data_IF_482845264742
#
_entry.id   IF_482845264742
#
_cell.length_a   1.000
_cell.length_b   1.000
_cell.length_c   1.000
_cell.angle_alpha   90.00
_cell.angle_beta   90.00
_cell.angle_gamma   90.00
#
_symmetry.space_group_name_H-M   'P 1'
#
loop_
_entity.id
_entity.type
_entity.pdbx_description
1 polymer ?
#
# COMPACT_ATOMS: atom_id res chain seq x y z
N UNK A 1 -34.78 9.44 -35.77
CA UNK A 1 -35.53 8.40 -34.65
C UNK A 1 -35.35 6.76 -34.65
N UNK A 2 -35.24 6.37 -35.90
CA UNK A 2 -34.81 5.53 -36.27
C UNK A 2 -32.83 4.67 -36.25
N UNK A 3 -32.44 5.60 -36.89
CA UNK A 3 -31.05 5.43 -36.71
C UNK A 3 -30.30 5.37 -35.16
N UNK A 4 -30.86 5.68 -34.58
CA UNK A 4 -30.10 5.64 -33.22
C UNK A 4 -30.38 4.41 -32.25
N UNK A 5 -31.85 4.02 -32.49
CA UNK A 5 -32.30 3.08 -32.40
C UNK A 5 -31.53 1.95 -32.97
N UNK A 6 -31.24 1.77 -34.09
CA UNK A 6 -30.85 0.88 -34.83
C UNK A 6 -29.27 0.30 -34.18
N UNK A 7 -28.33 1.70 -34.14
CA UNK A 7 -26.95 1.51 -33.26
C UNK A 7 -27.10 1.16 -31.91
N UNK A 8 -27.90 1.24 -31.22
CA UNK A 8 -27.66 0.79 -29.59
C UNK A 8 -28.66 -0.52 -29.50
N UNK A 9 -29.01 -1.56 -30.96
CA UNK A 9 -29.37 -2.57 -30.84
C UNK A 9 -28.17 -3.16 -31.20
N UNK A 10 -27.38 -2.81 -32.20
CA UNK A 10 -26.45 -3.27 -33.15
C UNK A 10 -25.17 -3.38 -31.71
N UNK A 11 -25.16 -2.49 -31.20
CA UNK A 11 -24.02 -2.53 -29.90
C UNK A 11 -24.43 -3.46 -28.69
N UNK A 12 -25.79 -3.53 -28.65
CA UNK A 12 -26.55 -4.86 -27.28
C UNK A 12 -26.10 -5.84 -28.07
N UNK A 13 -26.17 -6.41 -29.04
CA UNK A 13 -26.04 -7.45 -29.89
C UNK A 13 -24.35 -7.73 -30.03
N UNK A 14 -23.48 -7.18 -29.97
CA UNK A 14 -22.12 -7.09 -30.02
C UNK A 14 -21.58 -7.19 -28.57
N UNK A 15 -22.36 -6.31 -27.67
CA UNK A 15 -21.79 -7.39 -26.25
C UNK A 15 -22.01 -8.04 -25.68
N UNK A 16 -23.82 -9.05 -26.18
CA UNK A 16 -24.03 -10.36 -25.68
C UNK A 16 -23.47 -10.95 -26.60
N UNK A 17 -22.81 -11.00 -27.93
CA UNK A 17 -21.83 -11.77 -28.47
C UNK A 17 -20.26 -12.11 -28.04
N UNK A 18 -19.83 -11.15 -27.71
CA UNK A 18 -18.63 -10.86 -26.73
C UNK A 18 -18.55 -11.35 -25.41
N UNK A 19 -19.97 -11.58 -24.54
CA UNK A 19 -19.93 -12.11 -23.33
C UNK A 19 -20.17 -13.42 -23.52
N UNK A 20 -20.75 -13.80 -24.53
CA UNK A 20 -20.57 -15.22 -25.51
C UNK A 20 -19.81 -16.15 -25.49
N UNK A 21 -18.62 -14.92 -26.40
CA UNK A 21 -17.28 -15.44 -26.50
C UNK A 21 -16.72 -15.67 -25.42
N UNK A 22 -16.77 -14.86 -24.91
CA UNK A 22 -16.05 -14.59 -23.30
C UNK A 22 -16.37 -16.32 -22.65
N UNK A 23 -17.37 -16.32 -22.24
CA UNK A 23 -17.78 -17.02 -21.44
C UNK A 23 -17.83 -18.72 -22.26
N UNK A 24 -17.48 -19.14 -23.76
CA UNK A 24 -17.17 -20.02 -24.48
C UNK A 24 -15.64 -20.32 -24.22
N UNK A 25 -14.92 -19.87 -23.48
CA UNK A 25 -13.61 -19.44 -23.68
C UNK A 25 -12.96 -19.18 -24.73
N UNK A 26 -13.37 -18.60 -26.02
CA UNK A 26 -13.23 -17.95 -27.07
C UNK A 26 -12.33 -16.67 -27.32
N UNK A 27 -11.21 -17.04 -26.71
CA UNK A 27 -10.79 -15.29 -26.10
C UNK A 27 -10.25 -13.98 -27.03
N UNK A 28 -9.91 -14.71 -28.02
CA UNK A 28 -9.28 -13.87 -29.36
C UNK A 28 -10.68 -13.18 -30.05
N UNK A 29 -11.80 -14.09 -30.09
CA UNK A 29 -13.33 -13.66 -30.51
C UNK A 29 -13.74 -12.22 -29.98
N UNK A 30 -13.65 -12.82 -28.30
CA UNK A 30 -14.17 -12.01 -27.14
C UNK A 30 -13.39 -10.71 -26.89
N UNK A 31 -11.76 -10.69 -27.13
CA UNK A 31 -11.33 -9.44 -26.90
C UNK A 31 -11.85 -8.65 -28.75
N UNK A 32 -12.00 -9.15 -30.12
CA UNK A 32 -12.06 -8.46 -31.59
C UNK A 32 -13.53 -8.01 -31.03
N UNK A 33 -14.35 -8.84 -30.25
CA UNK A 33 -15.99 -7.97 -29.82
C UNK A 33 -16.08 -7.07 -29.13
N UNK A 34 -15.35 -7.24 -28.16
CA UNK A 34 -15.29 -5.92 -27.62
C UNK A 34 -14.26 -4.58 -28.22
N UNK A 35 -13.35 -4.91 -28.38
CA UNK A 35 -13.13 -3.80 -29.44
C UNK A 35 -13.98 -3.12 -30.10
N UNK A 36 -15.03 -4.12 -30.86
CA UNK A 36 -15.73 -3.44 -31.96
C UNK A 36 -16.89 -2.52 -31.17
N UNK A 37 -17.46 -3.12 -29.82
CA UNK A 37 -18.05 -2.33 -28.61
C UNK A 37 -17.77 -1.33 -28.59
N UNK A 38 -16.56 -0.67 -27.97
CA UNK A 38 -15.69 0.45 -27.97
C UNK A 38 -15.79 0.84 -29.39
N UNK A 39 -15.61 0.57 -30.56
CA UNK A 39 -15.72 1.81 -31.45
C UNK A 39 -16.98 2.04 -31.71
N UNK A 40 -18.39 1.64 -31.58
CA UNK A 40 -19.24 1.97 -31.41
C UNK A 40 -19.68 3.02 -30.24
N UNK A 41 -18.91 2.38 -28.94
CA UNK A 41 -19.02 3.28 -27.53
C UNK A 41 -17.99 3.37 -26.83
N UNK A 42 -17.19 4.57 -27.59
CA UNK A 42 -15.81 4.64 -26.32
C UNK A 42 -16.32 4.87 -25.24
N UNK A 43 -17.30 5.48 -24.73
CA UNK A 43 -17.54 5.72 -23.23
C UNK A 43 -17.99 4.04 -22.11
N UNK A 44 -18.17 3.19 -23.08
CA UNK A 44 -18.72 1.96 -22.42
C UNK A 44 -17.44 1.26 -21.45
N UNK A 45 -17.76 2.04 -19.57
CA UNK A 45 -17.26 1.44 -18.72
C UNK A 45 -16.64 -0.17 -19.16
N UNK A 46 -17.78 -1.07 -18.94
CA UNK A 46 -18.17 -2.13 -18.82
C UNK A 46 -17.88 -2.97 -19.88
N UNK A 47 -17.24 -2.49 -21.12
CA UNK A 47 -17.05 -3.20 -21.96
C UNK A 47 -15.12 -3.08 -22.14
N UNK A 48 -14.61 -1.95 -21.33
CA UNK A 48 -13.68 -1.26 -21.15
C UNK A 48 -13.02 -2.34 -20.21
N UNK A 49 -13.59 -2.63 -18.90
CA UNK A 49 -13.21 -3.15 -18.26
C UNK A 49 -13.29 -4.84 -18.10
N UNK A 50 -14.45 -5.32 -18.75
CA UNK A 50 -13.79 -6.50 -19.62
C UNK A 50 -12.99 -6.91 -20.90
N UNK A 51 -12.16 -5.92 -21.41
CA UNK A 51 -11.44 -5.84 -22.31
C UNK A 51 -10.03 -5.94 -21.71
N UNK A 52 -9.91 -5.20 -20.88
CA UNK A 52 -8.17 -4.87 -20.17
C UNK A 52 -7.71 -5.86 -19.85
N UNK A 53 -8.32 -6.63 -18.77
CA UNK A 53 -7.48 -7.81 -18.15
C UNK A 53 -7.14 -8.85 -19.14
N UNK A 54 -8.07 -8.81 -20.55
CA UNK A 54 -7.42 -10.11 -21.73
C UNK A 54 -6.68 -9.32 -22.39
N UNK A 55 -6.18 -7.92 -22.39
CA UNK A 55 -5.13 -7.61 -23.40
C UNK A 55 -3.97 -7.64 -22.17
N UNK A 56 -4.24 -7.42 -21.10
CA UNK A 56 -3.15 -7.94 -20.11
C UNK A 56 -2.48 -9.12 -20.39
N UNK A 57 -3.20 -10.07 -20.56
CA UNK A 57 -2.97 -11.60 -21.07
C UNK A 57 -2.40 -11.49 -22.38
N UNK A 58 -3.12 -11.01 -23.12
CA UNK A 58 -1.98 -11.13 -24.27
C UNK A 58 -0.72 -10.31 -24.61
N UNK A 59 -0.31 -9.24 -23.42
CA UNK A 59 0.48 -9.02 -23.43
C UNK A 59 0.77 -7.76 -23.84
N UNK A 60 -0.68 -6.76 -24.41
CA UNK A 60 -0.81 -5.34 -24.73
C UNK A 60 -1.27 -4.64 -23.50
N UNK A 61 -0.01 -4.56 -22.34
CA UNK A 61 -0.19 -3.98 -21.22
C UNK A 61 -0.73 -2.39 -21.34
N UNK A 62 0.19 -2.07 -22.30
CA UNK A 62 -0.20 -0.33 -22.46
C UNK A 62 -1.78 0.09 -23.07
N UNK A 63 -2.19 -1.22 -23.89
CA UNK A 63 -3.22 -0.84 -24.61
C UNK A 63 -4.57 -0.87 -22.69
N UNK A 64 -4.23 -2.19 -22.35
CA UNK A 64 -4.78 -2.48 -21.02
C UNK A 64 -4.82 -1.37 -19.80
N UNK A 65 -3.79 -0.75 -20.21
CA UNK A 65 -3.48 0.45 -19.04
C UNK A 65 -4.45 1.93 -19.42
N UNK A 66 -4.24 1.59 -20.29
CA UNK A 66 -4.97 2.89 -21.06
C UNK A 66 -6.54 2.80 -21.12
N UNK A 67 -6.88 1.67 -21.09
CA UNK A 67 -8.45 1.49 -20.59
C UNK A 67 -8.39 1.48 -18.93
N UNK A 68 -8.26 1.16 -18.33
CA UNK A 68 -8.28 1.08 -17.19
C UNK A 68 -8.28 2.46 -16.78
N UNK A 69 -7.35 3.42 -16.62
CA UNK A 69 -6.91 4.62 -16.64
C UNK A 69 -8.17 5.62 -16.75
N UNK A 70 -8.63 5.37 -18.61
CA UNK A 70 -9.85 6.23 -19.03
C UNK A 70 -10.93 6.14 -17.83
N UNK A 71 -11.37 4.70 -17.88
CA UNK A 71 -12.49 4.42 -16.68
C UNK A 71 -12.21 4.70 -15.54
N UNK A 72 -11.38 4.57 -14.68
CA UNK A 72 -10.73 5.09 -13.44
C UNK A 72 -11.25 6.95 -13.62
N UNK A 73 -10.61 7.42 -14.57
CA UNK A 73 -10.76 8.99 -14.55
C UNK A 73 -12.49 9.67 -14.59
N UNK A 74 -13.34 8.72 -15.28
CA UNK A 74 -14.72 8.78 -15.62
C UNK A 74 -15.14 8.65 -14.26
N UNK A 75 -14.95 7.74 -13.10
CA UNK A 75 -15.30 7.67 -12.32
C UNK A 75 -15.01 8.52 -11.27
N UNK A 76 -13.88 9.05 -11.52
CA UNK A 76 -13.18 10.28 -10.67
C UNK A 76 -13.85 11.58 -10.72
N UNK A 77 -14.27 11.54 -11.84
CA UNK A 77 -15.21 12.96 -12.80
C UNK A 77 -16.36 12.97 -11.94
N UNK A 78 -17.45 11.77 -12.04
CA UNK A 78 -18.50 11.65 -11.08
C UNK A 78 -18.32 11.55 -9.85
N UNK A 79 -17.32 11.98 -9.22
CA UNK A 79 -17.30 11.38 -7.89
C UNK A 79 -17.17 10.13 -7.26
N UNK A 80 -17.42 9.20 -7.84
CA UNK A 80 -17.50 7.67 -7.30
C UNK A 80 -15.77 7.26 -7.20
N UNK A 81 -15.57 7.60 -6.00
CA UNK A 81 -13.77 7.48 -5.67
C UNK A 81 -13.52 6.17 -4.77
N UNK A 82 -14.89 5.06 -4.96
CA UNK A 82 -15.21 3.84 -4.37
C UNK A 82 -14.34 3.06 -5.66
N UNK A 83 -15.31 2.78 -6.71
CA UNK A 83 -15.25 2.57 -8.06
C UNK A 83 -14.09 2.52 -8.47
N UNK A 84 -13.57 4.04 -8.40
CA UNK A 84 -12.23 4.61 -9.02
C UNK A 84 -11.06 3.86 -8.36
N UNK A 85 -10.79 3.16 -6.91
CA UNK A 85 -9.81 2.66 -6.82
C UNK A 85 -10.17 1.30 -6.72
N UNK A 86 -11.52 0.69 -7.28
CA UNK A 86 -11.58 -0.67 -7.26
C UNK A 86 -11.06 -1.04 -9.23
N UNK A 87 -11.36 0.10 -10.15
CA UNK A 87 -10.65 -0.20 -11.23
C UNK A 87 -8.65 -0.16 -10.94
N UNK A 88 -8.26 0.82 -10.11
CA UNK A 88 -6.83 1.33 -10.11
C UNK A 88 -6.15 -0.22 -9.58
N UNK A 89 -7.01 -0.75 -8.27
CA UNK A 89 -6.84 -1.88 -7.78
C UNK A 89 -6.52 -3.41 -8.91
N UNK A 90 -7.42 -3.46 -9.67
CA UNK A 90 -7.54 -3.84 -10.99
C UNK A 90 -6.37 -3.89 -11.72
N UNK A 91 -6.06 -2.67 -12.37
CA UNK A 91 -4.88 -2.54 -12.93
C UNK A 91 -3.64 -2.85 -11.90
N UNK A 92 -3.64 -2.42 -11.15
CA UNK A 92 -1.88 -2.84 -10.45
C UNK A 92 -2.29 -4.51 -10.54
N UNK A 93 -3.73 -5.19 -10.76
CA UNK A 93 -3.24 -6.79 -10.70
C UNK A 93 -2.98 -7.18 -11.88
N UNK A 94 -3.27 -6.56 -12.91
CA UNK A 94 -3.12 -7.34 -14.17
C UNK A 94 -2.27 -6.48 -14.98
N UNK A 95 -2.00 -5.54 -14.63
CA UNK A 95 -0.52 -4.70 -15.30
C UNK A 95 0.49 -4.37 -14.28
N UNK A 96 0.90 -5.18 -13.54
CA UNK A 96 1.36 -4.91 -12.65
C UNK A 96 3.27 -3.80 -12.65
N UNK A 97 3.45 -3.91 -13.91
CA UNK A 97 5.01 -3.12 -14.60
C UNK A 97 4.69 -1.58 -14.69
N UNK A 98 3.05 -1.71 -14.62
CA UNK A 98 2.41 0.08 -14.82
C UNK A 98 2.84 0.74 -13.33
N UNK A 99 3.84 1.70 -13.42
CA UNK A 99 3.79 2.13 -12.70
C UNK A 99 2.83 3.43 -12.19
N UNK A 100 2.29 4.03 -13.43
CA UNK A 100 1.05 4.72 -13.06
C UNK A 100 -0.41 4.50 -11.88
N UNK A 101 -0.43 3.13 -12.40
CA UNK A 101 -1.93 2.48 -11.99
C UNK A 101 -1.15 2.47 -9.86
N UNK A 102 0.16 2.09 -9.70
CA UNK A 102 0.59 1.85 -8.40
C UNK A 102 0.25 3.66 -7.79
N UNK A 103 0.98 4.17 -8.14
CA UNK A 103 1.28 5.96 -7.96
C UNK A 103 -0.33 6.58 -7.78
N UNK A 104 -1.23 6.06 -8.67
CA UNK A 104 -2.54 6.59 -8.53
C UNK A 104 -3.21 6.15 -7.79
N UNK A 105 -3.76 4.45 -7.65
CA UNK A 105 -4.09 3.88 -6.34
C UNK A 105 -3.56 4.21 -5.18
N UNK A 106 -2.38 4.83 -4.83
CA UNK A 106 -2.12 5.19 -3.54
C UNK A 106 -2.23 6.59 -3.21
N UNK A 107 -2.10 7.19 -4.16
CA UNK A 107 -3.27 8.90 -3.99
C UNK A 107 -4.10 8.93 -3.96
N UNK A 108 -5.10 8.02 -4.66
CA UNK A 108 -6.59 7.84 -4.18
C UNK A 108 -6.60 7.31 -2.89
N UNK A 109 -5.90 6.36 -1.81
CA UNK A 109 -6.07 5.65 -0.75
C UNK A 109 -5.67 6.68 0.15
N UNK A 110 -5.05 7.80 -0.02
CA UNK A 110 -4.50 8.87 0.65
C UNK A 110 -5.45 10.22 1.09
N UNK A 111 -5.87 10.35 -0.19
CA UNK A 111 -7.37 11.35 -0.66
C UNK A 111 -8.40 10.78 0.63
N UNK A 112 -8.38 9.18 0.28
CA UNK A 112 -9.75 8.51 1.35
C UNK A 112 -9.20 8.52 2.79
N UNK A 113 -7.80 8.83 3.15
CA UNK A 113 -7.65 8.75 4.56
C UNK A 113 -7.03 7.41 4.72
N UNK A 114 -7.02 6.20 3.80
CA UNK A 114 -6.73 5.17 4.19
C UNK A 114 -4.88 4.88 3.88
N UNK A 115 -4.70 5.62 5.06
CA UNK A 115 -2.88 5.87 4.96
C UNK A 115 -2.12 4.39 4.92
N UNK A 116 -2.59 3.43 6.18
CA UNK A 116 -2.14 2.14 6.25
C UNK A 116 -2.15 1.33 4.67
N UNK A 117 -3.37 1.51 4.03
CA UNK A 117 -3.12 0.13 2.84
C UNK A 117 -2.29 1.26 1.52
N UNK A 118 -2.52 2.57 1.15
CA UNK A 118 -1.56 3.03 0.70
C UNK A 118 -0.15 2.74 0.82
N UNK A 119 0.42 3.03 1.57
CA UNK A 119 1.63 2.57 2.11
C UNK A 119 2.02 1.22 1.43
N UNK A 120 1.13 -0.14 2.23
CA UNK A 120 1.07 -1.16 1.81
C UNK A 120 0.98 -1.27 0.13
N UNK A 121 0.22 -0.65 -0.49
CA UNK A 121 -0.15 -0.50 -2.20
C UNK A 121 1.51 -0.07 -2.91
N UNK A 122 2.04 0.91 -1.94
CA UNK A 122 3.25 1.21 -3.00
C UNK A 122 4.75 0.27 -2.20
N UNK A 123 4.82 -0.17 -1.14
CA UNK A 123 5.58 -1.23 -1.21
C UNK A 123 5.61 -2.81 -1.84
N UNK A 124 4.11 -2.98 -2.25
CA UNK A 124 3.39 -3.91 -2.89
C UNK A 124 4.62 -3.41 -4.59
N UNK A 125 3.69 -2.34 -5.08
CA UNK A 125 4.23 -2.01 -6.33
C UNK A 125 5.73 -2.29 -6.79
N UNK A 126 6.77 -1.69 -5.32
CA UNK A 126 8.04 -1.33 -5.35
C UNK A 126 8.71 -2.69 -5.77
N UNK A 127 7.96 -3.98 -5.13
CA UNK A 127 8.17 -5.31 -5.97
C UNK A 127 8.34 -5.85 -7.49
N UNK A 128 7.76 -4.92 -7.97
CA UNK A 128 7.78 -5.30 -9.89
C UNK A 128 8.81 -4.24 -10.32
N UNK A 129 9.18 -3.40 -9.49
CA UNK A 129 10.47 -2.41 -10.47
C UNK A 129 11.77 -3.34 -9.75
N UNK A 130 12.12 -4.44 -9.73
CA UNK A 130 13.62 -4.59 -9.87
C UNK A 130 14.59 -4.46 -10.70
N UNK A 131 14.89 -4.19 -12.13
CA UNK A 131 15.37 -3.85 -12.81
C UNK A 131 16.11 -2.75 -13.05
N UNK A 132 16.95 -2.85 -13.48
CA UNK A 132 18.14 -1.48 -13.23
C UNK A 132 17.17 0.08 -14.33
N UNK A 133 16.95 -0.32 -15.25
CA UNK A 133 16.19 0.63 -15.80
C UNK A 133 14.79 1.09 -15.37
N UNK A 134 14.50 0.51 -14.43
CA UNK A 134 13.18 0.85 -13.80
C UNK A 134 13.66 1.60 -12.61
N UNK A 135 14.12 1.34 -11.91
CA UNK A 135 15.08 1.78 -10.41
C UNK A 135 14.28 2.99 -9.95
N UNK A 136 14.45 4.44 -11.30
CA UNK A 136 13.38 5.11 -10.56
C UNK A 136 12.20 5.59 -10.28
N UNK A 137 11.68 4.31 -10.84
CA UNK A 137 10.07 4.30 -10.56
C UNK A 137 10.21 3.70 -9.01
N UNK A 138 11.28 2.52 -8.99
CA UNK A 138 11.33 1.74 -7.73
C UNK A 138 11.57 3.30 -6.41
N UNK A 139 12.45 3.99 -6.89
CA UNK A 139 12.84 5.15 -5.66
C UNK A 139 11.24 6.01 -5.64
N UNK A 140 10.69 6.28 -7.04
CA UNK A 140 9.93 7.03 -6.62
C UNK A 140 8.70 6.53 -5.83
N UNK A 141 8.17 5.34 -6.02
CA UNK A 141 7.17 4.74 -5.37
C UNK A 141 7.44 4.63 -3.44
N UNK A 142 8.49 4.15 -3.08
CA UNK A 142 9.38 4.50 -2.16
C UNK A 142 9.34 5.65 -1.52
N UNK A 143 9.69 6.76 -2.30
CA UNK A 143 9.55 8.06 -1.87
C UNK A 143 7.95 8.65 -1.46
N UNK A 144 7.44 8.28 -2.01
CA UNK A 144 5.92 8.82 -1.75
C UNK A 144 5.42 7.60 -0.66
N UNK A 145 6.01 6.66 -0.37
CA UNK A 145 5.48 5.50 1.15
C UNK A 145 6.41 6.11 2.13
N UNK A 146 7.40 7.17 2.40
CA UNK A 146 8.20 7.95 2.91
C UNK A 146 7.41 9.11 3.36
N UNK A 147 6.82 9.59 2.57
CA UNK A 147 5.60 10.68 2.83
C UNK A 147 4.35 10.22 3.81
N UNK A 148 3.99 8.67 3.75
CA UNK A 148 3.39 8.47 4.67
C UNK A 148 3.49 8.13 5.89
N UNK A 149 4.79 7.08 5.42
CA UNK A 149 5.18 6.36 7.35
C UNK A 149 6.70 6.85 6.95
N UNK A 150 7.22 7.90 7.63
CA UNK A 150 8.31 8.70 7.76
C UNK A 150 9.81 7.88 7.91
N UNK A 151 9.39 6.57 8.98
CA UNK A 151 10.73 6.17 9.58
C UNK A 151 10.77 4.73 9.47
N UNK A 152 9.59 4.45 8.28
CA UNK A 152 10.19 2.49 8.49
C UNK A 152 11.16 2.41 8.02
N UNK A 153 11.85 1.37 9.21
CA UNK A 153 13.42 1.36 8.64
C UNK A 153 13.51 -0.16 7.52
N UNK A 154 12.34 -0.58 7.36
CA UNK A 154 12.55 -1.81 6.13
C UNK A 154 12.38 -0.75 4.54
N UNK A 155 11.40 0.15 4.76
CA UNK A 155 11.55 1.38 3.59
C UNK A 155 12.79 2.21 3.21
N UNK A 156 13.58 2.50 4.81
CA UNK A 156 14.58 3.20 4.04
C UNK A 156 15.62 3.01 3.99
N UNK A 157 16.06 1.21 4.58
CA UNK A 157 16.87 0.60 4.09
C UNK A 157 16.82 0.56 3.05
N UNK A 158 15.55 -0.11 1.54
CA UNK A 158 15.77 -0.50 0.86
C UNK A 158 15.92 1.10 -0.34
N UNK A 159 15.06 1.63 0.11
CA UNK A 159 15.42 2.82 -0.05
C UNK A 159 17.09 3.66 -0.29
N UNK A 160 17.65 3.44 0.51
CA UNK A 160 19.22 3.92 0.66
C UNK A 160 19.87 2.65 -0.23
N UNK A 161 19.65 1.14 -0.07
CA UNK A 161 20.34 0.37 -1.20
C UNK A 161 19.54 0.95 -2.61
N UNK A 162 18.93 1.29 -3.07
CA UNK A 162 18.33 1.86 -4.59
C UNK A 162 19.24 2.92 -4.67
N UNK A 163 19.45 4.23 -3.86
CA UNK A 163 20.26 5.38 -4.30
C UNK A 163 21.85 4.71 -4.26
N UNK A 164 22.18 3.97 -3.98
CA UNK A 164 23.54 3.43 -3.61
C UNK A 164 23.93 2.58 -5.05
N UNK A 165 22.58 1.94 -5.81
CA UNK A 165 22.95 1.55 -6.61
C UNK A 165 22.70 2.44 -7.94
N UNK A 166 22.08 3.51 -7.91
CA UNK A 166 22.04 4.24 -8.75
C UNK A 166 23.43 5.41 -8.52
N UNK A 167 24.50 5.24 -7.48
CA UNK A 167 25.59 6.05 -7.57
C UNK A 167 25.15 7.23 -6.72
N UNK A 168 24.51 6.98 -6.15
CA UNK A 168 23.85 8.35 -5.32
C UNK A 168 24.41 8.26 -3.70
N UNK A 169 25.29 7.55 -3.33
CA UNK A 169 26.06 7.06 -2.11
C UNK A 169 25.62 7.95 -1.21
N UNK A 170 26.32 9.45 -1.51
CA UNK A 170 25.77 10.38 -0.04
C UNK A 170 24.47 10.68 -0.17
N UNK A 171 23.89 10.40 -0.26
CA UNK A 171 21.64 10.39 -0.26
C UNK A 171 21.27 9.25 0.52
N UNK A 172 22.29 7.95 -0.06
CA UNK A 172 22.28 6.63 0.86
C UNK A 172 22.73 6.80 2.39
N UNK A 173 23.95 7.24 2.61
CA UNK A 173 24.52 7.35 3.71
C UNK A 173 23.76 8.19 4.56
N UNK A 174 23.44 9.52 4.34
CA UNK A 174 22.64 10.46 4.62
C UNK A 174 21.09 9.83 5.28
N UNK A 175 20.36 8.96 4.78
CA UNK A 175 19.01 8.38 5.00
C UNK A 175 19.87 7.48 6.17
N UNK A 176 20.89 6.20 5.80
CA UNK A 176 21.30 5.35 6.91
C UNK A 176 21.80 5.82 8.02
N UNK A 177 22.52 7.13 7.73
CA UNK A 177 22.94 8.05 9.52
C UNK A 177 21.81 8.07 10.20
N UNK A 178 20.08 8.97 9.38
CA UNK A 178 19.13 9.23 10.21
C UNK A 178 18.58 8.26 10.89
N UNK A 179 18.70 6.88 10.22
CA UNK A 179 17.85 6.04 10.82
C UNK A 179 18.68 4.93 11.87
N UNK A 180 19.84 5.18 11.60
CA UNK A 180 21.15 4.53 12.92
C UNK A 180 20.42 5.53 14.19
N UNK A 181 20.27 6.30 14.22
CA UNK A 181 19.77 7.51 15.35
C UNK A 181 18.70 7.04 16.26
N UNK A 182 17.99 6.33 15.11
CA UNK A 182 16.94 5.89 15.99
C UNK A 182 16.24 4.28 16.13
N UNK A 183 17.14 3.31 15.31
CA UNK A 183 17.22 1.86 15.65
C UNK A 183 18.29 1.62 16.63
N UNK A 184 17.96 0.87 17.51
CA UNK A 184 18.44 -0.29 18.22
C UNK A 184 19.29 -1.69 17.62
N UNK A 185 19.90 -2.27 18.43
CA UNK A 185 20.18 -4.22 18.54
C UNK A 185 20.63 -3.96 17.46
N UNK A 186 19.75 -5.45 16.40
CA UNK A 186 20.20 -5.75 15.71
C UNK A 186 19.76 -4.72 13.88
N UNK A 187 18.64 -4.47 14.54
CA UNK A 187 18.65 -3.17 13.10
C UNK A 187 19.92 -2.05 13.36
N UNK A 188 19.83 -1.72 14.33
CA UNK A 188 21.56 -0.63 13.84
C UNK A 188 22.54 -1.36 13.44
N UNK A 189 23.12 -2.67 13.97
CA UNK A 189 24.21 -3.53 13.61
C UNK A 189 23.82 -3.29 11.92
N UNK A 190 22.57 -3.86 11.53
CA UNK A 190 22.42 -4.16 9.63
C UNK A 190 22.29 -2.86 9.24
N UNK A 191 22.32 -1.69 10.06
CA UNK A 191 22.16 -0.38 8.99
C UNK A 191 23.79 0.26 9.08
N UNK A 192 24.31 0.05 10.60
CA UNK A 192 26.16 0.10 10.16
C UNK A 192 26.67 -0.43 9.29
N UNK A 193 26.68 -2.32 9.01
CA UNK A 193 27.11 -2.67 8.27
C UNK A 193 27.13 -1.98 6.62
N UNK A 194 25.68 -1.95 6.26
CA UNK A 194 25.91 -1.36 5.41
C UNK A 194 26.16 -0.14 4.71
N UNK A 195 26.15 0.98 6.23
CA UNK A 195 27.24 2.44 5.57
C UNK A 195 28.66 1.63 5.54
N UNK A 196 28.82 0.58 6.59
CA UNK A 196 30.38 0.27 5.53
C UNK A 196 30.33 -0.47 4.25
N UNK A 197 29.73 -1.41 4.03
CA UNK A 197 29.66 -1.98 2.74
C UNK A 197 29.60 -1.06 1.52
N UNK A 198 29.09 0.45 1.93
CA UNK A 198 28.51 1.20 0.42
C UNK A 198 29.97 2.22 0.31
N UNK A 199 30.42 2.57 1.91
CA UNK A 199 31.79 2.99 1.86
C UNK A 199 33.09 2.54 2.01
N UNK A 200 33.37 1.07 2.18
CA UNK A 200 34.66 0.65 2.34
C UNK A 200 35.76 1.80 3.51
N UNK A 201 34.84 2.59 4.73
CA UNK A 201 35.48 2.99 5.16
C UNK A 201 35.71 2.71 6.98
N UNK A 202 36.94 2.47 6.81
CA UNK A 202 37.51 2.16 8.80
C UNK A 202 36.80 2.98 9.90
N UNK A 203 35.80 3.46 9.78
CA UNK A 203 35.32 4.44 10.81
C UNK A 203 33.91 4.13 10.75
N UNK A 204 33.33 3.46 9.65
CA UNK A 204 31.86 2.78 9.67
C UNK A 204 32.00 1.40 9.82
N UNK A 205 33.73 0.22 9.90
CA UNK A 205 33.65 -0.14 10.38
C UNK A 205 33.73 -0.55 11.46
N UNK A 206 34.56 0.29 12.43
CA UNK A 206 34.97 1.04 13.81
C UNK A 206 33.23 1.30 14.34
N UNK A 207 32.15 1.66 14.12
CA UNK A 207 31.14 2.17 14.11
C UNK A 207 30.30 0.81 14.65
N UNK A 208 30.10 -0.23 13.49
CA UNK A 208 29.64 -1.55 13.14
C UNK A 208 30.21 -2.60 14.26
N UNK A 209 31.13 -2.27 14.72
CA UNK A 209 31.80 -3.28 15.32
C UNK A 209 31.45 -2.84 16.85
N UNK A 210 31.39 -1.65 17.39
CA UNK A 210 30.91 -1.05 18.38
C UNK A 210 29.79 -1.11 18.88
N UNK A 211 28.40 -1.21 17.97
CA UNK A 211 26.97 -1.79 18.17
C UNK A 211 26.53 -3.29 18.55
N UNK A 212 28.07 -4.04 18.72
CA UNK A 212 27.82 -5.19 19.26
C UNK A 212 27.65 -4.73 20.80
N UNK A 213 28.28 -3.87 21.21
CA UNK A 213 28.77 -3.76 22.80
C UNK A 213 27.71 -2.76 23.34
N UNK A 214 27.05 -2.07 22.44
CA UNK A 214 25.97 -0.96 22.83
C UNK A 214 24.59 -2.05 23.16
N UNK A 215 24.34 -3.12 22.60
CA UNK A 215 23.43 -4.14 22.35
C UNK A 215 23.58 -4.64 23.87
N UNK A 216 24.59 -5.38 24.22
CA UNK A 216 25.02 -6.26 25.63
C UNK A 216 24.31 -5.25 26.62
N UNK A 217 25.36 -3.97 27.10
CA UNK A 217 24.78 -3.52 27.88
C UNK A 217 23.64 -3.03 28.41
N UNK A 218 22.50 -2.84 27.17
CA UNK A 218 21.13 -2.65 27.06
C UNK A 218 20.78 -3.95 27.65
N UNK A 219 21.02 -5.09 27.36
CA UNK A 219 20.53 -6.49 27.64
C UNK A 219 20.70 -6.39 29.44
N UNK A 220 21.56 -6.45 29.56
CA UNK A 220 22.35 -6.03 31.27
C UNK A 220 21.79 -5.69 31.92
N UNK A 221 21.25 -4.31 32.01
CA UNK A 221 20.03 -3.61 32.95
C UNK A 221 18.93 -4.28 32.47
N UNK A 222 18.18 -4.85 31.77
CA UNK A 222 17.59 -5.22 32.11
C UNK A 222 17.03 -6.86 32.82
N UNK A 223 18.23 -7.54 32.89
CA UNK A 223 18.04 -7.96 33.59
C UNK A 223 18.78 -7.66 35.06
N UNK A 224 18.50 -6.64 35.80
CA UNK A 224 18.53 -6.52 37.43
C UNK A 224 17.32 -6.84 37.81
N UNK A 225 16.78 -8.09 38.55
CA UNK A 225 15.88 -8.51 39.39
C UNK A 225 15.38 -7.14 40.41
N UNK A 226 14.36 -6.62 40.05
CA UNK A 226 13.64 -5.63 40.90
C UNK A 226 13.48 -6.38 42.09
N UNK A 227 14.36 -6.61 43.18
CA UNK A 227 13.77 -6.39 44.45
C UNK A 227 12.70 -6.09 44.66
N UNK A 228 11.72 -6.37 44.54
CA UNK A 228 10.73 -6.12 45.64
C UNK A 228 10.19 -6.35 47.07
N UNK A 229 11.48 -5.67 47.69
CA UNK A 229 11.07 -5.24 49.15
C UNK A 229 9.75 -4.47 49.19
N UNK A 230 8.35 -5.34 48.86
CA UNK A 230 7.12 -5.40 49.42
C UNK A 230 7.21 -5.89 51.04
N UNK A 231 7.27 -4.81 52.26
CA UNK A 231 6.97 -5.63 53.36
C UNK A 231 5.36 -6.16 53.28
N UNK A 232 5.29 -7.07 53.92
CA UNK A 232 3.68 -7.11 54.02
C UNK A 232 3.01 -6.16 54.92
N UNK A 233 2.03 -5.85 54.15
CA UNK A 233 1.25 -4.56 54.70
C UNK A 233 0.24 -5.09 55.47
N UNK A 234 0.30 -5.40 57.09
CA UNK A 234 -0.82 -5.56 57.99
C UNK A 234 -2.12 -5.57 57.16
N UNK A 235 -3.46 -6.70 56.71
CA UNK A 235 -4.39 -6.45 56.79
C UNK A 235 -4.89 -5.82 57.98
N UNK A 236 -5.33 -4.50 58.47
CA UNK A 236 -6.33 -3.94 58.92
C UNK A 236 -7.30 -3.47 58.19
N UNK A 237 -8.12 -4.78 58.90
CA UNK A 237 -9.98 -4.72 59.10
C UNK A 237 -10.55 -3.61 57.85
N UNK A 238 -10.78 -3.71 56.67
CA UNK A 238 -12.17 -3.36 56.07
C UNK A 238 -13.31 -3.49 56.59
N UNK A 239 -14.15 -2.61 57.45
CA UNK A 239 -15.04 -2.55 57.52
C UNK A 239 -16.28 -2.63 56.29
N UNK A 240 -17.37 -3.21 56.66
CA UNK A 240 -18.37 -3.47 55.29
C UNK A 240 -18.88 -1.73 54.99
N UNK A 241 -19.24 -1.52 53.82
CA UNK A 241 -20.19 -0.48 53.10
C UNK A 241 -21.41 -0.27 54.31
N UNK A 242 -21.73 0.86 54.33
CA UNK A 242 -22.98 1.12 55.13
C UNK A 242 -24.26 1.17 53.78
N UNK A 243 -25.63 0.38 54.55
CA UNK A 243 -26.33 0.39 53.43
C UNK A 243 -26.42 1.59 53.00
N UNK A 244 -27.29 2.55 51.32
CA UNK A 244 -27.67 3.30 51.16
C UNK A 244 -29.49 3.18 50.93
N UNK A 245 -29.96 4.09 52.43
CA UNK A 245 -31.67 4.19 52.33
C UNK A 245 -32.26 3.94 50.48
N UNK A 246 -33.13 2.75 51.01
CA UNK A 246 -34.06 2.85 49.49
C UNK A 246 -34.92 4.00 49.93
N UNK A 247 -35.45 4.64 48.73
CA UNK A 247 -36.28 5.44 48.30
C UNK A 247 -37.24 4.94 48.07
N UNK A 248 -38.66 5.17 48.82
CA UNK A 248 -39.71 4.94 48.62
C UNK A 248 -40.37 5.75 47.47
N UNK A 249 -41.05 4.44 46.76
CA UNK A 249 -41.67 5.17 45.38
C UNK A 249 -43.73 6.14 46.13
N UNK A 250 -43.72 7.16 45.92
CA UNK A 250 -44.61 7.64 46.32
C UNK A 250 -45.52 7.49 44.93
N UNK A 251 -46.04 6.49 44.53
CA UNK A 251 -47.91 6.65 44.20
C UNK A 251 -48.85 7.39 44.24
N UNK A 252 -49.06 8.48 43.56
CA UNK A 252 -50.12 9.86 44.09
C UNK A 252 -51.03 9.47 42.83
N UNK A 253 -52.17 9.10 43.25
CA UNK A 253 -53.79 9.40 42.14
C UNK A 253 -54.33 10.50 42.19
N UNK A 254 -54.68 10.67 41.32
CA UNK A 254 -55.98 11.17 40.95
C UNK A 254 -56.18 12.90 40.84
N UNK A 255 -56.64 13.63 39.84
CA UNK A 255 -57.86 13.88 39.33
C UNK A 255 -57.57 14.67 38.65
#
# INVERSE_FOLDING_TARGET
MTSQQNSRDREHQMWSDANRARNKGKHRAAVRLYRQVLVENPNNRDAALRLAPMLAVDGESFEAWQLYRRVALEHARDKQYVECLAVYREACRYVPGEFEAWRLCADLLVKLKRHEEAFETLLDGRTHFTHSRVRAQAIALLTRAREIEPWDGFLLIDLAQLYAAQDQTDLALELLATLACRVQGADLRRVRWLQFTLTYSTRHFFLWLRSFFITREAEEEDDIPTLSLIDPVDEEEIAPPRETPRLRSVSGESA
#
